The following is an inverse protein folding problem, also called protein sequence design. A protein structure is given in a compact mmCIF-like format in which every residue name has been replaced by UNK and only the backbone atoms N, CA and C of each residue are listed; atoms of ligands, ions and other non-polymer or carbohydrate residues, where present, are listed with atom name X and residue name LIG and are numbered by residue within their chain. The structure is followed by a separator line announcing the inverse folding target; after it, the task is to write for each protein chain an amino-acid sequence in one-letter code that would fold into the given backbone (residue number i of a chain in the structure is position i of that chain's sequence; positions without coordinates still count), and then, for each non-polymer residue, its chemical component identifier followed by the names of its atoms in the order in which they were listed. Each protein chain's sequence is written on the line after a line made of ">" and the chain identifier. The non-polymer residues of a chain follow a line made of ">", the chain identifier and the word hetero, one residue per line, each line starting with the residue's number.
data_IF_656510562156
#
_entry.id   IF_656510562156
#
_cell.length_a   1.000
_cell.length_b   1.000
_cell.length_c   1.000
_cell.angle_alpha   90.00
_cell.angle_beta   90.00
_cell.angle_gamma   90.00
#
_symmetry.space_group_name_H-M   'P 1'
#
loop_
_entity.id
_entity.type
_entity.pdbx_description
1 polymer ?
#
# COMPACT_ATOMS: atom_id res chain seq x y z
N UNK A 1 -9.31 -27.81 19.60
CA UNK A 1 -9.29 -27.39 18.05
C UNK A 1 -7.78 -27.26 17.74
N UNK A 2 -6.88 -28.13 17.63
CA UNK A 2 -5.78 -28.79 16.59
C UNK A 2 -5.35 -27.89 15.53
N UNK A 3 -4.43 -26.97 16.09
CA UNK A 3 -3.29 -26.21 14.99
C UNK A 3 -1.87 -26.82 16.02
N UNK A 4 -1.42 -27.78 15.74
CA UNK A 4 0.05 -28.56 15.92
C UNK A 4 0.54 -29.56 14.93
N UNK A 5 -0.27 -29.71 13.76
CA UNK A 5 0.93 -30.99 13.26
C UNK A 5 1.77 -30.78 11.49
N UNK A 6 1.44 -29.64 11.12
CA UNK A 6 2.46 -28.91 10.65
C UNK A 6 3.79 -28.20 10.48
N UNK A 7 4.07 -28.15 11.40
CA UNK A 7 5.97 -27.52 11.55
C UNK A 7 6.75 -28.73 11.52
N UNK A 8 6.07 -30.11 11.43
CA UNK A 8 7.18 -31.25 12.20
C UNK A 8 8.00 -31.89 10.14
N UNK A 9 7.22 -31.12 9.18
CA UNK A 9 7.54 -31.51 8.12
C UNK A 9 8.70 -30.28 7.29
N UNK A 10 9.46 -29.22 8.25
CA UNK A 10 10.07 -28.28 7.54
C UNK A 10 11.30 -28.42 8.11
N UNK A 11 11.46 -29.75 9.48
CA UNK A 11 12.79 -29.94 10.02
C UNK A 11 13.53 -30.35 8.97
N UNK A 12 12.96 -31.38 8.62
CA UNK A 12 13.71 -32.63 7.29
C UNK A 12 14.09 -32.02 6.23
N UNK A 13 14.33 -30.98 5.71
CA UNK A 13 15.19 -30.30 4.61
C UNK A 13 16.27 -29.48 4.56
N UNK A 14 16.33 -29.70 6.11
CA UNK A 14 17.64 -28.52 6.57
C UNK A 14 19.20 -28.53 6.37
N UNK A 15 19.62 -29.74 6.05
CA UNK A 15 21.32 -29.72 5.84
C UNK A 15 21.76 -28.96 4.89
N UNK A 16 21.13 -29.04 3.73
CA UNK A 16 20.86 -27.66 2.27
C UNK A 16 20.51 -26.47 2.37
N UNK A 17 19.26 -25.84 3.13
CA UNK A 17 18.99 -24.82 3.71
C UNK A 17 20.01 -23.81 4.86
N UNK A 18 20.35 -24.72 5.65
CA UNK A 18 20.88 -24.24 6.73
C UNK A 18 22.51 -23.63 6.23
N UNK A 19 23.34 -24.82 5.20
CA UNK A 19 24.29 -24.59 4.52
C UNK A 19 24.28 -23.39 3.55
N UNK A 20 23.91 -23.21 2.41
CA UNK A 20 23.34 -21.56 1.72
C UNK A 20 22.84 -21.17 2.52
N UNK A 21 22.39 -20.46 3.54
CA UNK A 21 22.37 -19.85 4.84
C UNK A 21 23.70 -18.94 5.48
N UNK A 22 24.18 -20.38 5.91
CA UNK A 22 25.35 -19.89 6.46
C UNK A 22 26.73 -19.76 5.81
N UNK A 23 26.48 -19.75 4.15
CA UNK A 23 27.67 -19.50 3.24
C UNK A 23 27.34 -17.72 2.41
N UNK A 24 26.23 -17.15 2.78
CA UNK A 24 25.35 -15.86 2.37
C UNK A 24 25.60 -15.25 3.67
N UNK A 25 24.77 -15.44 4.90
CA UNK A 25 24.36 -14.48 6.10
C UNK A 25 25.74 -14.12 6.47
N UNK A 26 26.84 -14.42 6.93
CA UNK A 26 27.57 -14.08 7.67
C UNK A 26 27.96 -12.24 6.88
N UNK A 27 28.07 -12.37 5.54
CA UNK A 27 28.88 -11.22 5.05
C UNK A 27 27.93 -9.82 4.96
N UNK A 28 26.29 -10.30 5.14
CA UNK A 28 25.03 -9.63 4.78
C UNK A 28 25.02 -8.94 6.45
N UNK A 29 25.28 -9.81 7.42
CA UNK A 29 24.55 -9.43 8.42
C UNK A 29 25.85 -8.47 9.35
N UNK A 30 27.12 -9.07 9.15
CA UNK A 30 28.39 -8.82 9.88
C UNK A 30 28.73 -7.58 9.14
N UNK A 31 28.71 -6.40 9.07
CA UNK A 31 29.37 -5.29 8.43
C UNK A 31 31.18 -5.81 8.40
N UNK A 32 31.83 -5.10 7.82
CA UNK A 32 33.24 -5.35 7.85
C UNK A 32 34.25 -4.10 8.94
N UNK A 33 33.01 -3.77 9.87
CA UNK A 33 34.29 -2.71 10.57
C UNK A 33 34.40 -3.42 11.94
N UNK A 34 34.27 -4.86 11.71
CA UNK A 34 34.75 -5.48 13.38
C UNK A 34 36.05 -6.75 12.93
N UNK A 35 36.82 -6.27 14.11
CA UNK A 35 38.14 -7.37 13.59
C UNK A 35 37.92 -8.60 13.81
N UNK A 36 37.20 -9.31 13.15
CA UNK A 36 35.96 -10.83 13.37
C UNK A 36 36.78 -11.31 11.83
N UNK A 37 37.31 -12.80 12.22
CA UNK A 37 38.10 -13.42 11.34
C UNK A 37 36.49 -13.93 10.36
N UNK A 38 37.02 -14.10 8.67
CA UNK A 38 36.26 -15.47 8.52
C UNK A 38 35.72 -16.59 9.20
N UNK A 39 36.28 -16.85 9.70
CA UNK A 39 35.36 -18.19 11.01
C UNK A 39 34.00 -17.67 11.69
N UNK A 40 35.24 -16.49 12.55
CA UNK A 40 34.16 -16.32 13.45
C UNK A 40 32.88 -15.72 13.50
N UNK A 41 33.00 -15.15 11.96
CA UNK A 41 31.59 -14.68 11.45
C UNK A 41 30.70 -15.89 11.13
N UNK A 42 31.23 -16.89 10.90
CA UNK A 42 30.57 -18.44 10.19
C UNK A 42 29.76 -18.67 11.74
N UNK A 43 30.79 -19.03 12.29
CA UNK A 43 30.07 -19.35 13.92
C UNK A 43 29.12 -18.87 14.72
N UNK A 44 29.51 -17.09 14.56
CA UNK A 44 28.51 -16.47 15.14
C UNK A 44 26.98 -16.48 14.15
N UNK A 45 26.79 -16.71 13.48
CA UNK A 45 25.72 -16.48 12.22
C UNK A 45 25.27 -18.48 12.46
N UNK A 46 26.37 -19.19 12.76
CA UNK A 46 25.61 -20.59 12.85
C UNK A 46 24.81 -20.69 14.36
N UNK A 47 25.83 -20.19 15.25
CA UNK A 47 24.83 -19.98 16.81
C UNK A 47 23.93 -19.39 16.88
N UNK A 48 23.42 -18.27 16.20
CA UNK A 48 22.44 -17.41 15.95
C UNK A 48 21.50 -18.40 15.23
N UNK A 49 21.29 -18.97 14.54
CA UNK A 49 20.45 -19.77 13.67
C UNK A 49 20.26 -20.98 14.43
N UNK A 50 20.87 -21.70 15.76
CA UNK A 50 20.59 -22.99 16.18
C UNK A 50 20.12 -22.09 18.11
N UNK A 51 20.62 -21.00 17.43
CA UNK A 51 19.40 -20.18 19.14
C UNK A 51 18.53 -19.45 18.73
N UNK A 52 17.96 -19.34 17.85
CA UNK A 52 17.07 -18.48 17.13
C UNK A 52 15.99 -18.09 17.84
N UNK A 53 15.28 -18.84 18.25
CA UNK A 53 14.00 -19.17 19.52
C UNK A 53 13.95 -18.05 20.54
N UNK A 54 15.46 -18.12 21.41
CA UNK A 54 15.84 -17.35 22.11
C UNK A 54 16.56 -16.29 21.81
N UNK A 55 17.58 -16.24 20.90
CA UNK A 55 18.64 -15.01 20.47
C UNK A 55 17.50 -14.10 19.81
N UNK A 56 16.55 -14.30 19.17
CA UNK A 56 15.04 -13.33 18.78
C UNK A 56 14.24 -13.00 19.41
N UNK A 57 13.58 -14.23 20.68
CA UNK A 57 12.62 -14.24 21.81
C UNK A 57 12.72 -12.62 21.85
N UNK A 58 10.98 -12.09 21.66
CA UNK A 58 11.15 -10.53 22.08
C UNK A 58 10.88 -10.38 23.45
N UNK A 59 12.15 -9.97 23.97
CA UNK A 59 11.63 -9.55 26.17
C UNK A 59 10.10 -9.03 26.42
N UNK A 60 10.03 -9.72 27.32
CA UNK A 60 8.39 -9.60 28.11
C UNK A 60 8.77 -8.25 28.73
N UNK A 61 9.48 -7.75 29.48
CA UNK A 61 10.13 -6.26 29.40
C UNK A 61 9.18 -5.07 28.20
N UNK A 62 9.77 -5.72 26.98
CA UNK A 62 9.49 -4.82 26.22
C UNK A 62 8.04 -4.78 25.42
N UNK A 63 7.82 -6.01 25.76
CA UNK A 63 6.25 -6.41 25.71
C UNK A 63 5.32 -5.40 26.47
N UNK A 64 5.67 -5.36 27.95
CA UNK A 64 5.16 -4.36 28.73
C UNK A 64 4.89 -3.50 28.71
N UNK A 65 6.32 -2.67 28.35
CA UNK A 65 6.72 -1.15 28.14
C UNK A 65 5.43 -0.69 26.70
N UNK A 66 5.38 -1.51 25.89
CA UNK A 66 4.63 -0.98 24.48
C UNK A 66 3.41 -1.65 24.90
N UNK A 67 2.87 -2.56 25.77
CA UNK A 67 2.05 -2.49 26.32
C UNK A 67 1.57 -1.19 27.22
N UNK A 68 2.17 -0.94 27.90
CA UNK A 68 1.96 0.24 28.74
C UNK A 68 1.66 1.71 28.32
N UNK A 69 2.27 1.83 27.44
CA UNK A 69 2.90 2.98 26.14
C UNK A 69 1.45 3.23 25.29
N UNK A 70 0.80 1.70 24.99
CA UNK A 70 -0.66 1.99 23.96
C UNK A 70 -2.08 2.09 25.42
N UNK A 71 -1.88 1.81 26.42
CA UNK A 71 -2.87 1.46 27.52
C UNK A 71 -3.16 2.56 28.01
N UNK A 72 -1.77 3.66 28.10
CA UNK A 72 -1.88 4.85 28.86
C UNK A 72 -2.74 6.02 27.60
N UNK A 73 -3.56 6.66 27.88
CA UNK A 73 -4.60 7.12 26.69
C UNK A 73 -3.34 8.52 26.07
N UNK A 74 -2.97 8.29 25.12
CA UNK A 74 -2.70 9.11 24.11
C UNK A 74 -3.23 10.86 24.78
N UNK A 75 -3.19 10.84 25.37
CA UNK A 75 -3.14 12.82 26.02
C UNK A 75 -2.02 13.21 24.87
N UNK A 76 -2.37 13.46 23.59
CA UNK A 76 -1.53 14.83 22.91
C UNK A 76 -1.77 15.85 24.19
N UNK A 77 -0.07 15.43 24.89
CA UNK A 77 0.52 16.66 25.68
C UNK A 77 1.05 17.06 24.41
N UNK A 78 1.00 17.90 24.09
CA UNK A 78 0.80 19.27 23.43
C UNK A 78 1.91 19.82 24.35
N UNK A 79 3.12 19.70 25.41
CA UNK A 79 4.08 20.53 25.77
C UNK A 79 5.11 20.26 25.51
N UNK A 80 5.55 20.28 24.30
CA UNK A 80 7.26 21.27 23.91
C UNK A 80 7.03 22.80 24.04
N UNK A 81 7.89 22.79 25.61
CA UNK A 81 8.27 24.39 25.65
C UNK A 81 9.23 24.54 24.58
N UNK A 82 9.12 26.15 23.71
CA UNK A 82 9.44 26.32 22.98
C UNK A 82 10.89 26.96 23.66
N UNK A 83 11.99 26.04 23.78
CA UNK A 83 13.55 26.74 24.06
C UNK A 83 14.64 26.22 23.41
N UNK A 84 14.66 26.18 22.24
CA UNK A 84 16.00 27.20 21.31
C UNK A 84 15.42 27.39 20.30
N UNK A 85 16.17 28.48 19.86
CA UNK A 85 16.04 28.70 18.68
C UNK A 85 17.01 28.22 18.05
N UNK A 86 17.27 27.79 16.56
CA UNK A 86 18.21 27.41 15.84
C UNK A 86 17.67 26.71 14.60
N UNK A 87 17.72 27.43 13.06
CA UNK A 87 17.35 26.95 11.68
C UNK A 87 17.29 25.88 11.29
N UNK A 88 17.03 24.96 10.58
CA UNK A 88 17.17 23.72 10.09
C UNK A 88 15.92 22.98 9.94
N UNK A 89 14.96 22.58 9.04
CA UNK A 89 14.19 22.10 8.67
C UNK A 89 14.39 20.32 8.68
N UNK A 90 14.93 19.78 10.10
CA UNK A 90 14.80 18.10 10.49
C UNK A 90 13.59 17.76 10.14
N UNK A 91 14.63 16.63 8.98
CA UNK A 91 13.40 15.27 8.54
C UNK A 91 12.03 14.97 10.05
N UNK A 92 12.57 15.08 10.74
CA UNK A 92 11.06 14.56 12.10
C UNK A 92 9.84 15.50 11.74
N UNK A 93 9.90 17.28 11.01
CA UNK A 93 8.88 17.81 10.91
C UNK A 93 8.26 17.07 9.86
N UNK A 94 8.82 16.56 8.82
CA UNK A 94 8.46 15.48 7.45
C UNK A 94 7.71 14.98 7.68
N UNK A 95 7.85 13.78 8.64
CA UNK A 95 7.24 12.86 8.96
C UNK A 95 5.94 13.47 9.85
N UNK A 96 5.72 14.71 10.31
CA UNK A 96 4.55 14.69 10.95
C UNK A 96 3.27 14.95 10.21
N UNK A 97 3.70 15.54 8.63
CA UNK A 97 3.29 16.53 7.74
C UNK A 97 2.32 15.49 6.50
N UNK A 98 2.44 13.68 6.56
CA UNK A 98 1.54 12.68 6.21
C UNK A 98 0.66 11.76 6.52
N UNK A 99 0.50 11.76 7.73
CA UNK A 99 -0.51 10.91 8.35
C UNK A 99 -1.74 11.62 8.12
N UNK A 100 -2.48 10.64 7.13
CA UNK A 100 -3.76 11.01 7.00
C UNK A 100 -4.70 10.19 8.18
N UNK A 101 -5.63 11.05 8.56
CA UNK A 101 -6.94 9.93 9.74
C UNK A 101 -7.33 8.78 8.96
N UNK A 102 -7.53 7.54 8.78
CA UNK A 102 -8.45 6.85 8.54
C UNK A 102 -9.89 7.07 8.43
N UNK A 103 -10.60 7.39 7.28
CA UNK A 103 -11.79 7.85 7.50
C UNK A 103 -13.18 6.63 7.82
N UNK A 104 -13.74 6.83 8.26
CA UNK A 104 -14.85 6.16 9.26
C UNK A 104 -15.28 5.67 7.74
N UNK A 105 -16.33 4.08 7.65
CA UNK A 105 -16.89 3.82 7.04
C UNK A 105 -18.18 4.24 6.61
N UNK A 106 -18.89 5.09 7.27
CA UNK A 106 -20.06 5.65 7.57
C UNK A 106 -19.66 6.95 6.39
N UNK A 107 -18.80 8.10 6.87
CA UNK A 107 -18.29 9.01 5.93
C UNK A 107 -17.49 8.57 4.51
N UNK A 108 -16.90 6.98 4.19
CA UNK A 108 -16.53 6.93 2.73
C UNK A 108 -17.87 6.73 2.01
N UNK A 109 -19.12 6.05 3.02
CA UNK A 109 -20.29 5.53 1.91
C UNK A 109 -21.34 7.07 1.71
N UNK A 110 -21.06 7.88 2.49
CA UNK A 110 -21.58 9.39 2.13
C UNK A 110 -20.89 10.26 1.08
N UNK A 111 -19.81 9.89 1.14
CA UNK A 111 -18.61 10.75 -0.06
C UNK A 111 -18.96 10.24 -1.21
N UNK A 112 -19.43 8.65 -1.45
CA UNK A 112 -19.12 8.07 -2.71
C UNK A 112 -20.62 8.11 -2.94
N UNK A 113 -22.07 8.63 -2.49
CA UNK A 113 -23.25 9.16 -2.79
C UNK A 113 -22.47 10.06 -4.41
N UNK A 114 -21.81 11.26 -3.51
CA UNK A 114 -21.70 12.72 -4.48
C UNK A 114 -20.65 12.36 -5.71
N UNK A 115 -19.76 11.55 -5.30
CA UNK A 115 -18.62 10.77 -6.40
C UNK A 115 -19.48 10.91 -7.74
N UNK A 116 -20.46 10.13 -8.36
CA UNK A 116 -21.10 10.53 -9.30
C UNK A 116 -21.57 11.88 -9.86
N UNK A 117 -21.55 12.58 -8.94
CA UNK A 117 -22.41 14.42 -9.26
C UNK A 117 -21.00 14.65 -9.63
N UNK A 118 -20.41 14.88 -8.78
CA UNK A 118 -18.89 15.53 -9.12
C UNK A 118 -18.47 15.01 -10.54
N UNK A 119 -18.37 13.64 -10.81
CA UNK A 119 -17.98 13.21 -12.14
C UNK A 119 -18.70 13.68 -13.20
N UNK A 120 -20.24 13.92 -13.31
CA UNK A 120 -20.99 14.42 -13.80
C UNK A 120 -20.81 16.08 -14.67
N UNK A 121 -20.62 16.43 -12.93
CA UNK A 121 -20.24 17.97 -12.97
C UNK A 121 -18.91 18.26 -13.78
N UNK A 122 -17.49 17.56 -13.47
CA UNK A 122 -16.60 17.32 -14.09
C UNK A 122 -16.31 16.84 -15.73
N UNK A 123 -17.35 16.53 -16.02
CA UNK A 123 -17.63 16.23 -17.38
C UNK A 123 -18.24 17.71 -18.20
N UNK A 124 -19.09 18.01 -17.36
CA UNK A 124 -19.17 19.32 -18.11
C UNK A 124 -18.57 20.49 -18.05
N UNK A 125 -18.28 20.57 -16.81
CA UNK A 125 -16.93 21.84 -17.19
C UNK A 125 -15.94 21.39 -18.05
N UNK A 126 -15.32 19.95 -18.77
CA UNK A 126 -14.52 20.16 -19.92
C UNK A 126 -15.35 20.57 -21.02
N UNK A 127 -16.61 19.94 -20.71
CA UNK A 127 -17.31 20.87 -21.91
C UNK A 127 -17.50 22.50 -22.18
N UNK A 128 -17.95 22.78 -21.11
CA UNK A 128 -17.91 24.67 -21.28
C UNK A 128 -16.70 25.05 -20.83
N UNK A 129 -15.32 25.03 -20.83
CA UNK A 129 -14.46 25.45 -20.43
C UNK A 129 -13.72 26.08 -21.28
N UNK A 130 -14.06 27.50 -21.81
CA UNK A 130 -13.85 28.03 -22.86
C UNK A 130 -12.00 28.83 -22.79
N UNK A 131 -11.02 27.98 -21.55
CA UNK A 131 -9.73 28.19 -21.56
C UNK A 131 -8.87 27.09 -22.30
N UNK A 132 -10.17 26.20 -22.47
CA UNK A 132 -9.49 24.98 -23.25
C UNK A 132 -9.38 25.07 -24.64
N UNK A 133 -8.32 24.98 -25.30
CA UNK A 133 -8.28 24.63 -26.96
C UNK A 133 -8.78 23.65 -27.33
N UNK A 134 -9.44 23.46 -28.60
CA UNK A 134 -9.99 22.60 -28.98
C UNK A 134 -9.58 20.83 -29.01
N UNK A 135 -7.87 20.73 -29.35
CA UNK A 135 -7.40 19.97 -29.30
C UNK A 135 -7.04 19.35 -27.56
N UNK A 136 -7.06 20.12 -26.23
CA UNK A 136 -7.38 19.98 -25.25
C UNK A 136 -8.21 19.37 -24.52
N UNK A 137 -9.33 19.84 -24.90
CA UNK A 137 -10.64 19.81 -24.75
C UNK A 137 -11.44 18.32 -24.88
N UNK A 138 -10.54 17.79 -26.53
CA UNK A 138 -10.88 16.77 -27.24
C UNK A 138 -10.19 15.79 -26.54
N UNK A 139 -8.82 16.08 -26.01
CA UNK A 139 -8.04 15.18 -25.10
C UNK A 139 -8.45 14.20 -24.28
N UNK A 140 -8.99 15.59 -23.07
CA UNK A 140 -9.42 15.54 -21.66
C UNK A 140 -10.48 14.49 -22.23
N UNK A 141 -11.86 15.00 -23.11
CA UNK A 141 -13.28 13.87 -23.23
C UNK A 141 -11.96 13.18 -23.53
N UNK A 142 -11.26 12.52 -24.14
CA UNK A 142 -11.06 11.08 -24.46
C UNK A 142 -10.73 10.61 -23.33
N UNK A 143 -9.62 11.09 -22.72
CA UNK A 143 -8.93 10.20 -21.42
C UNK A 143 -10.57 10.28 -20.24
N UNK A 144 -11.37 11.08 -20.34
CA UNK A 144 -12.93 10.94 -19.73
C UNK A 144 -13.63 10.06 -19.66
N UNK A 145 -13.69 9.90 -20.81
CA UNK A 145 -14.59 8.28 -21.58
C UNK A 145 -13.92 7.40 -21.38
N UNK A 146 -12.32 7.00 -21.33
CA UNK A 146 -11.86 6.00 -21.46
C UNK A 146 -11.76 5.31 -20.06
N UNK A 147 -11.43 6.46 -19.05
CA UNK A 147 -11.59 6.21 -17.09
C UNK A 147 -13.10 6.02 -16.36
N UNK A 148 -14.08 6.29 -17.47
CA UNK A 148 -15.57 6.36 -16.82
C UNK A 148 -16.96 6.28 -18.05
N UNK A 149 -16.60 5.46 -18.96
CA UNK A 149 -16.96 4.59 -19.71
C UNK A 149 -18.88 5.00 -19.32
N UNK A 150 -19.66 4.55 -17.90
CA UNK A 150 -20.61 4.35 -17.87
C UNK A 150 -21.47 5.95 -17.88
N UNK A 151 -20.50 6.72 -16.44
CA UNK A 151 -20.71 7.87 -16.76
C UNK A 151 -20.93 8.85 -17.55
N UNK A 152 -19.86 8.70 -18.49
CA UNK A 152 -20.36 9.29 -20.14
C UNK A 152 -21.56 8.87 -21.34
N UNK A 153 -21.54 7.38 -21.05
CA UNK A 153 -22.74 7.21 -21.69
C UNK A 153 -24.29 7.76 -21.27
N UNK A 154 -24.75 7.70 -19.95
CA UNK A 154 -25.21 8.23 -19.43
C UNK A 154 -25.95 10.16 -19.89
N UNK A 155 -25.04 10.74 -20.12
CA UNK A 155 -24.60 11.98 -20.73
C UNK A 155 -25.01 12.00 -22.35
N UNK A 156 -24.62 11.47 -22.88
CA UNK A 156 -24.05 10.80 -24.21
C UNK A 156 -24.80 9.53 -24.90
N UNK A 157 -26.58 9.30 -24.46
CA UNK A 157 -27.15 7.93 -24.91
C UNK A 157 -26.56 7.85 -26.43
N UNK A 158 -25.76 6.64 -26.45
CA UNK A 158 -25.63 6.67 -28.15
C UNK A 158 -26.63 6.24 -28.73
N UNK A 159 -27.27 6.34 -29.91
CA UNK A 159 -28.38 5.28 -30.43
C UNK A 159 -27.63 3.98 -30.58
N UNK A 160 -27.26 3.88 -30.48
CA UNK A 160 -26.26 2.64 -31.17
C UNK A 160 -26.18 1.23 -30.02
N UNK A 161 -27.31 0.52 -29.95
CA UNK A 161 -27.50 -0.71 -29.74
C UNK A 161 -29.13 -1.05 -31.02
N UNK A 162 -28.81 -0.80 -31.69
CA UNK A 162 -29.28 -1.50 -33.18
C UNK A 162 -28.73 -2.15 -34.09
N UNK A 163 -27.65 -2.73 -33.20
CA UNK A 163 -26.25 -3.68 -33.61
C UNK A 163 -26.72 -5.24 -33.49
N UNK A 164 -27.99 -5.05 -33.28
CA UNK A 164 -28.74 -6.48 -32.98
C UNK A 164 -29.93 -6.61 -34.25
N UNK A 165 -30.06 -5.55 -35.09
CA UNK A 165 -31.08 -4.98 -35.91
C UNK A 165 -30.66 -5.54 -37.36
N UNK A 166 -29.57 -4.82 -37.76
CA UNK A 166 -28.52 -5.02 -38.64
C UNK A 166 -28.25 -6.89 -39.54
N UNK A 167 -28.14 -7.46 -38.47
CA UNK A 167 -27.96 -8.98 -38.50
C UNK A 167 -28.86 -9.96 -38.71
N UNK A 168 -30.60 -9.09 -37.98
CA UNK A 168 -31.55 -9.73 -37.96
C UNK A 168 -32.20 -9.78 -39.71
N UNK A 169 -31.83 -8.55 -39.88
CA UNK A 169 -32.25 -7.76 -41.20
C UNK A 169 -31.50 -8.48 -42.38
N UNK A 170 -30.41 -8.91 -42.26
CA UNK A 170 -29.34 -9.38 -43.14
C UNK A 170 -30.43 -11.22 -43.42
N UNK A 171 -30.26 -11.76 -42.25
CA UNK A 171 -31.20 -13.45 -42.11
C UNK A 171 -32.21 -12.92 -42.77
N UNK A 172 -33.38 -12.25 -42.73
CA UNK A 172 -34.91 -11.99 -43.50
C UNK A 172 -34.55 -12.24 -45.06
N UNK A 173 -33.48 -12.16 -45.59
CA UNK A 173 -33.36 -12.28 -47.24
C UNK A 173 -32.91 -13.22 -48.18
N UNK A 174 -32.70 -14.41 -46.77
CA UNK A 174 -32.46 -15.88 -47.39
C UNK A 174 -33.14 -16.58 -46.73
N UNK A 175 -34.31 -16.50 -47.08
CA UNK A 175 -35.22 -17.95 -46.87
C UNK A 175 -36.91 -17.36 -46.96
#
# INVERSE_FOLDING_TARGET
>A
LSVSSDLCSITSFLPIASNLVLESLPSKILRTSQNISKTERHHLVAFLMDNELDAFAIPEALVSEVKRSLSLPHEMKSSVTPQYIIDEPSSAERLKQHFCEPIKVEEYESQKKDVKSHLLSLLESILTDENLSLTERKQRLKKFKKTYPEIYAQKFPSPALQKTRLIDRIRNFHL
#
